data_IF_061797394636
#
_entry.id   IF_061797394636
#
_cell.length_a   1.000
_cell.length_b   1.000
_cell.length_c   1.000
_cell.angle_alpha   90.00
_cell.angle_beta   90.00
_cell.angle_gamma   90.00
#
_symmetry.space_group_name_H-M   'P 1'
#
loop_
_entity.id
_entity.type
_entity.pdbx_description
1 polymer ?
#
# COMPACT_ATOMS: atom_id res chain seq x y z
N UNK A 1 -0.27 -38.91 28.59
CA UNK A 1 0.78 -38.09 27.56
C UNK A 1 0.26 -38.04 26.04
N UNK A 2 -0.13 -38.79 25.82
CA UNK A 2 -0.56 -38.60 24.76
C UNK A 2 -1.80 -37.72 24.47
N UNK A 3 -2.92 -37.11 25.14
CA UNK A 3 -3.72 -36.35 25.35
C UNK A 3 -2.97 -34.93 25.02
N UNK A 4 -2.02 -34.42 26.20
CA UNK A 4 -1.00 -33.15 25.95
C UNK A 4 -0.60 -32.88 24.68
N UNK A 5 -0.26 -33.89 24.04
CA UNK A 5 0.78 -34.01 22.64
C UNK A 5 -0.36 -33.42 21.47
N UNK A 6 -1.40 -34.04 21.54
CA UNK A 6 -2.49 -33.71 20.61
C UNK A 6 -3.21 -32.18 20.72
N UNK A 7 -3.15 -31.81 22.09
CA UNK A 7 -3.89 -30.69 22.14
C UNK A 7 -2.48 -29.11 22.24
N UNK A 8 -1.50 -29.81 22.12
CA UNK A 8 -0.07 -28.68 21.79
C UNK A 8 0.03 -28.94 19.83
N UNK A 9 -0.58 -29.51 19.03
CA UNK A 9 -0.32 -29.82 18.10
C UNK A 9 -1.47 -28.95 17.23
N UNK A 10 -2.63 -29.17 17.70
CA UNK A 10 -4.00 -28.48 18.01
C UNK A 10 -3.68 -27.27 17.89
N UNK A 11 -3.04 -26.47 18.87
CA UNK A 11 -2.99 -25.23 19.38
C UNK A 11 -1.56 -24.49 18.06
N UNK A 12 -1.10 -25.24 18.11
CA UNK A 12 0.10 -24.94 17.52
C UNK A 12 -0.26 -24.64 15.88
N UNK A 13 -0.92 -25.50 15.53
CA UNK A 13 -1.86 -25.43 13.93
C UNK A 13 -2.75 -24.42 14.18
N UNK A 14 -3.73 -24.45 15.36
CA UNK A 14 -4.43 -22.72 15.39
C UNK A 14 -3.24 -21.48 15.34
N UNK A 15 -2.66 -21.49 16.12
CA UNK A 15 -1.14 -20.78 16.23
C UNK A 15 -1.58 -19.99 14.55
N UNK A 16 -0.62 -21.15 13.92
CA UNK A 16 -0.12 -21.00 12.20
C UNK A 16 -1.31 -20.36 11.73
N UNK A 17 -2.28 -20.86 11.52
CA UNK A 17 -3.41 -20.65 11.09
C UNK A 17 -4.03 -19.00 11.22
N UNK A 18 -4.04 -18.80 12.51
CA UNK A 18 -3.75 -17.33 13.20
C UNK A 18 -2.92 -16.37 12.48
N UNK A 19 -1.72 -16.89 12.56
CA UNK A 19 -0.51 -16.18 11.86
C UNK A 19 -0.92 -15.79 9.96
N UNK A 20 -1.04 -16.80 9.88
CA UNK A 20 -1.42 -17.01 8.48
C UNK A 20 -3.15 -16.71 8.11
N UNK A 21 -3.78 -16.45 8.99
CA UNK A 21 -4.54 -15.46 8.66
C UNK A 21 -4.13 -13.73 8.69
N UNK A 22 -3.64 -14.03 7.34
CA UNK A 22 -3.15 -12.52 6.78
C UNK A 22 -3.87 -11.68 7.78
N UNK A 23 -3.12 -10.50 8.09
CA UNK A 23 -3.18 -8.88 8.68
C UNK A 23 -4.00 -8.23 8.03
N UNK A 24 -5.60 -8.67 7.50
CA UNK A 24 -6.01 -8.13 6.93
C UNK A 24 -7.16 -6.84 7.70
N UNK A 25 -6.97 -5.89 7.40
CA UNK A 25 -8.25 -4.83 7.99
C UNK A 25 -8.66 -3.86 7.10
N UNK A 26 -9.77 -3.25 7.51
CA UNK A 26 -10.65 -2.86 6.58
C UNK A 26 -10.36 -1.44 5.96
N UNK A 27 -10.63 -0.90 5.57
CA UNK A 27 -10.49 0.51 4.66
C UNK A 27 -10.42 1.60 6.27
N UNK A 28 -11.66 1.13 6.52
CA UNK A 28 -12.03 2.28 7.11
C UNK A 28 -10.96 2.50 8.88
N UNK A 29 -10.75 1.02 9.38
CA UNK A 29 -10.00 0.71 10.24
C UNK A 29 -8.31 1.65 9.84
N UNK A 30 -7.81 0.94 8.08
CA UNK A 30 -6.99 2.17 7.78
C UNK A 30 -6.59 3.05 8.02
N UNK A 31 -7.76 3.84 7.63
CA UNK A 31 -8.23 5.56 7.89
C UNK A 31 -8.03 5.84 9.29
N UNK A 32 -7.98 5.15 10.44
CA UNK A 32 -7.71 5.59 11.83
C UNK A 32 -6.44 5.55 12.47
N UNK A 33 -5.70 4.52 11.49
CA UNK A 33 -4.66 4.53 11.94
C UNK A 33 -3.66 5.74 11.57
N UNK A 34 -3.20 6.38 13.00
CA UNK A 34 -2.01 7.70 12.86
C UNK A 34 -0.66 7.81 14.12
N UNK A 35 0.33 8.27 13.48
CA UNK A 35 1.41 8.15 14.46
C UNK A 35 2.59 7.21 13.69
N UNK A 36 1.92 6.27 13.13
CA UNK A 36 2.66 5.17 12.58
C UNK A 36 3.35 5.44 11.17
N UNK A 37 4.46 5.24 11.07
CA UNK A 37 5.30 5.52 9.73
C UNK A 37 5.84 4.53 8.68
N UNK A 38 6.05 4.64 7.54
CA UNK A 38 7.09 3.72 6.11
C UNK A 38 5.57 2.68 6.46
N UNK A 39 4.21 3.26 6.55
CA UNK A 39 3.12 1.42 6.59
C UNK A 39 2.33 2.21 5.60
N UNK A 40 2.11 0.99 4.59
CA UNK A 40 1.67 1.08 3.14
C UNK A 40 0.29 -0.26 3.27
N UNK A 41 -0.46 0.03 2.15
CA UNK A 41 -1.79 -1.00 2.32
C UNK A 41 -1.96 -1.11 0.85
N UNK A 42 -2.68 -1.83 0.28
CA UNK A 42 -3.58 -2.51 -0.65
C UNK A 42 -4.77 -2.87 -0.58
N UNK A 43 -5.87 -2.52 -0.80
CA UNK A 43 -7.53 -2.67 -0.81
C UNK A 43 -8.22 -2.80 -1.53
N UNK A 44 -8.75 -3.84 -1.96
CA UNK A 44 -9.36 -4.39 -2.81
C UNK A 44 -11.32 -4.77 -2.12
N UNK A 45 -12.25 -3.53 -2.00
CA UNK A 45 -13.52 -3.26 -1.59
C UNK A 45 -12.98 -2.70 -0.17
N UNK A 46 -13.68 -3.28 0.64
CA UNK A 46 -13.35 -2.63 2.22
C UNK A 46 -12.11 -4.19 2.69
N UNK A 47 -11.26 -4.41 1.66
CA UNK A 47 -10.20 -5.45 2.26
C UNK A 47 -9.11 -4.66 2.26
N UNK A 48 -8.22 -4.42 3.08
CA UNK A 48 -7.13 -3.98 2.85
C UNK A 48 -6.10 -5.13 3.60
N UNK A 49 -4.48 -5.03 3.18
CA UNK A 49 -3.57 -6.18 3.13
C UNK A 49 -2.18 -5.24 3.39
N UNK A 50 -1.43 -5.06 4.63
CA UNK A 50 -0.20 -4.62 4.74
C UNK A 50 0.99 -4.49 3.47
N UNK A 51 1.43 -3.52 2.87
CA UNK A 51 2.43 -3.87 2.20
C UNK A 51 3.91 -2.83 2.59
N UNK A 52 4.84 -3.39 1.91
CA UNK A 52 6.29 -2.89 2.56
C UNK A 52 5.95 -1.23 1.77
N UNK A 53 6.50 -0.11 2.42
CA UNK A 53 6.09 1.08 2.01
C UNK A 53 7.25 1.27 0.75
N UNK A 54 8.01 0.47 0.55
CA UNK A 54 9.05 0.74 -0.33
C UNK A 54 8.20 -0.13 -1.57
N UNK A 55 7.33 -1.18 -1.60
CA UNK A 55 6.28 -2.47 -2.24
C UNK A 55 6.44 -1.73 -3.66
N UNK A 56 7.59 -2.94 -4.16
CA UNK A 56 8.06 -2.98 -5.30
C UNK A 56 7.34 -4.38 -6.06
N UNK A 57 7.20 -5.11 -5.49
CA UNK A 57 6.55 -6.53 -6.09
C UNK A 57 5.40 -5.89 -6.84
N UNK A 58 5.36 -6.99 -8.01
CA UNK A 58 4.50 -7.18 -9.05
C UNK A 58 2.99 -7.81 -8.68
N UNK A 59 2.87 -8.53 -7.57
CA UNK A 59 1.89 -9.04 -7.40
C UNK A 59 1.46 -8.76 -5.90
N UNK A 60 0.15 -8.85 -5.41
CA UNK A 60 -0.52 -9.49 -4.26
C UNK A 60 -1.42 -10.44 -4.29
N UNK A 61 -1.58 -10.35 -2.78
CA UNK A 61 -2.44 -11.38 -2.06
C UNK A 61 -3.23 -10.74 -1.86
N UNK A 62 -4.85 -10.96 -2.16
CA UNK A 62 -6.03 -10.13 -1.15
C UNK A 62 -6.86 -11.46 -1.30
N UNK A 63 -7.78 -11.50 0.04
CA UNK A 63 -8.69 -12.39 0.50
C UNK A 63 -9.70 -11.81 -0.10
N UNK A 64 -10.78 -13.11 -1.07
CA UNK A 64 -11.92 -12.62 -1.40
C UNK A 64 -13.10 -12.82 0.39
N UNK A 65 -13.87 -12.86 -0.21
CA UNK A 65 -15.41 -12.50 0.88
C UNK A 65 -15.46 -14.26 1.29
N UNK A 66 -14.41 -15.04 0.92
CA UNK A 66 -15.13 -16.37 1.39
C UNK A 66 -13.61 -16.77 1.89
N UNK A 67 -12.72 -16.03 2.60
CA UNK A 67 -11.51 -16.34 2.60
C UNK A 67 -10.02 -16.91 2.14
N UNK A 68 -10.45 -17.19 0.65
CA UNK A 68 -9.55 -17.56 0.03
C UNK A 68 -8.30 -16.63 -1.04
N UNK A 69 -7.31 -16.57 -0.82
CA UNK A 69 -6.22 -15.42 -1.16
C UNK A 69 -6.34 -15.71 -2.78
N UNK A 70 -6.15 -14.63 -3.22
CA UNK A 70 -6.45 -14.32 -4.99
C UNK A 70 -5.48 -13.62 -4.54
N UNK A 71 -4.38 -14.06 -5.89
CA UNK A 71 -3.17 -13.68 -6.39
C UNK A 71 -3.41 -12.37 -7.48
N UNK A 72 -3.26 -11.27 -7.49
CA UNK A 72 -3.66 -10.08 -8.37
C UNK A 72 -1.84 -9.18 -8.90
N UNK A 73 -2.11 -8.98 -10.02
CA UNK A 73 -0.91 -8.33 -10.47
C UNK A 73 -1.52 -6.99 -10.36
N UNK A 74 -0.65 -6.05 -9.05
CA UNK A 74 -1.00 -4.95 -8.73
C UNK A 74 -0.06 -3.80 -9.43
N UNK A 75 0.89 -3.53 -10.37
CA UNK A 75 1.20 -2.95 -10.90
C UNK A 75 0.34 -2.71 -12.31
N UNK A 76 0.25 -1.74 -12.56
CA UNK A 76 -0.69 -0.70 -14.03
C UNK A 76 0.32 -0.13 -14.90
N UNK A 77 0.25 -0.74 -16.38
CA UNK A 77 0.48 0.27 -17.44
C UNK A 77 -0.56 1.73 -17.38
N UNK A 78 -0.16 2.77 -17.90
CA UNK A 78 -1.32 3.74 -18.89
C UNK A 78 -1.80 3.34 -20.04
N UNK A 79 -2.54 3.77 -20.80
CA UNK A 79 -2.79 3.31 -22.33
C UNK A 79 -1.97 3.53 -23.17
N UNK A 80 -1.60 4.66 -23.10
CA UNK A 80 -0.23 5.53 -23.93
C UNK A 80 1.47 4.78 -23.86
N UNK A 81 1.69 3.99 -22.90
CA UNK A 81 2.78 3.28 -23.00
C UNK A 81 2.55 2.39 -24.26
N UNK A 82 3.40 2.45 -25.50
CA UNK A 82 4.03 1.38 -26.15
C UNK A 82 3.99 -0.06 -25.26
N UNK A 83 3.42 -0.90 -25.95
CA UNK A 83 3.06 -1.92 -24.78
C UNK A 83 4.51 -2.85 -24.62
N UNK A 84 5.64 -2.17 -25.22
CA UNK A 84 7.03 -2.99 -24.91
C UNK A 84 7.88 -1.88 -23.98
N UNK A 85 7.26 -0.79 -23.05
CA UNK A 85 8.14 0.00 -22.00
C UNK A 85 7.55 -0.13 -20.92
N UNK A 86 5.93 -0.97 -20.52
CA UNK A 86 5.77 -1.73 -19.32
C UNK A 86 6.17 -2.69 -18.94
N UNK A 87 6.87 -2.31 -17.94
CA UNK A 87 7.14 -4.08 -17.05
C UNK A 87 6.52 -4.62 -16.15
N UNK A 88 5.05 -4.96 -16.58
CA UNK A 88 4.19 -5.70 -16.08
C UNK A 88 3.99 -7.14 -16.23
N UNK A 89 4.05 -7.90 -15.22
CA UNK A 89 3.81 -9.64 -15.36
C UNK A 89 2.38 -9.60 -16.09
N UNK A 90 2.30 -10.52 -17.21
CA UNK A 90 1.75 -11.07 -18.18
C UNK A 90 0.35 -11.00 -17.30
N UNK A 91 -1.01 -10.45 -18.32
CA UNK A 91 -2.02 -10.98 -17.61
C UNK A 91 -2.84 -12.14 -19.11
N UNK A 92 -3.70 -12.98 -18.36
CA UNK A 92 -4.54 -13.51 -19.79
C UNK A 92 -6.00 -13.16 -19.42
N UNK A 93 -6.57 -12.43 -18.09
CA UNK A 93 -7.87 -12.15 -17.61
C UNK A 93 -7.78 -11.11 -17.36
N UNK A 94 -8.99 -10.38 -17.62
CA UNK A 94 -9.59 -8.74 -16.72
C UNK A 94 -9.45 -9.29 -15.17
N UNK A 95 -9.77 -10.53 -14.23
CA UNK A 95 -9.37 -11.02 -12.96
C UNK A 95 -7.75 -11.41 -12.65
N UNK A 96 -7.35 -11.45 -13.36
CA UNK A 96 -5.64 -11.57 -13.04
C UNK A 96 -5.20 -10.04 -12.67
N UNK A 97 -5.60 -8.98 -12.75
CA UNK A 97 -5.51 -7.85 -12.56
C UNK A 97 -6.13 -6.95 -11.15
N UNK A 98 -5.47 -6.37 -10.30
CA UNK A 98 -6.07 -5.59 -9.60
C UNK A 98 -6.87 -4.72 -9.71
N UNK A 99 -6.42 -4.43 -10.68
CA UNK A 99 -7.80 -2.57 -11.51
C UNK A 99 -8.85 -3.81 -12.33
N UNK A 100 -9.20 -4.77 -12.38
CA UNK A 100 -9.75 -5.06 -12.81
C UNK A 100 -9.65 -5.25 -14.55
N UNK A 101 -9.14 -4.55 -15.36
CA UNK A 101 -8.63 -4.34 -16.75
C UNK A 101 -7.04 -4.81 -17.11
N UNK A 102 -7.40 -6.13 -18.30
CA UNK A 102 -6.20 -6.55 -18.77
C UNK A 102 -6.48 -6.66 -20.10
N UNK A 103 -5.12 -5.86 -20.75
CA UNK A 103 -5.65 -5.04 -22.20
C UNK A 103 -3.60 -5.64 -22.65
N UNK A 104 -4.15 -6.28 -24.29
CA UNK A 104 -2.49 -6.90 -24.80
C UNK A 104 -1.93 -7.79 -23.40
N UNK A 105 -2.34 -8.47 -23.18
CA UNK A 105 -1.49 -8.92 -21.84
C UNK A 105 -0.98 -8.21 -20.59
N UNK A 106 -1.37 -7.50 -20.83
CA UNK A 106 -1.12 -6.08 -19.49
C UNK A 106 -2.04 -5.62 -18.85
N UNK A 107 -1.95 -5.81 -17.50
CA UNK A 107 -2.45 -4.84 -16.52
C UNK A 107 -2.58 -3.18 -16.82
N UNK A 108 -3.59 -2.96 -17.06
CA UNK A 108 -3.47 -1.24 -17.44
C UNK A 108 -4.33 -0.78 -16.39
N UNK A 109 -4.50 0.47 -16.15
CA UNK A 109 -4.74 1.20 -15.25
C UNK A 109 -6.59 1.44 -15.54
N UNK A 110 -7.47 1.39 -14.89
CA UNK A 110 -9.21 1.49 -14.32
C UNK A 110 -9.32 2.22 -14.04
N UNK A 111 -10.18 3.57 -14.58
CA UNK A 111 -11.05 4.94 -14.24
C UNK A 111 -12.23 4.62 -13.34
N UNK A 112 -12.68 3.30 -14.05
CA UNK A 112 -14.22 2.72 -13.49
C UNK A 112 -13.70 1.73 -12.08
N UNK A 113 -12.89 1.18 -12.09
CA UNK A 113 -12.65 0.57 -11.12
C UNK A 113 -10.84 0.56 -10.59
N UNK A 114 -10.39 1.95 -10.20
CA UNK A 114 -9.10 2.71 -9.44
C UNK A 114 -8.41 1.25 -8.10
N UNK A 115 -7.55 1.03 -8.57
CA UNK A 115 -6.92 0.52 -7.84
C UNK A 115 -6.47 1.52 -6.54
N UNK A 116 -6.53 0.87 -5.25
CA UNK A 116 -6.77 2.08 -4.22
C UNK A 116 -5.70 1.36 -2.83
N UNK A 117 -4.34 2.26 -3.13
CA UNK A 117 -3.42 2.21 -2.33
C UNK A 117 -3.68 3.19 -1.14
N UNK A 118 -3.31 2.81 0.39
CA UNK A 118 -2.91 3.70 1.69
C UNK A 118 -2.02 4.11 2.24
N UNK A 119 -1.48 4.66 2.18
CA UNK A 119 0.15 5.17 2.45
C UNK A 119 0.19 6.27 3.72
N UNK A 120 1.36 6.41 4.68
CA UNK A 120 0.73 7.26 5.64
C UNK A 120 1.13 8.36 5.50
N UNK A 121 0.85 9.40 5.36
CA UNK A 121 1.61 10.72 5.40
C UNK A 121 2.38 11.50 6.46
N UNK A 122 3.42 11.33 6.10
CA UNK A 122 4.24 12.03 7.37
C UNK A 122 4.50 13.23 7.35
N UNK A 123 4.62 14.19 8.52
CA UNK A 123 4.42 15.81 8.79
C UNK A 123 5.33 16.01 9.91
N UNK A 124 6.45 16.48 9.63
CA UNK A 124 7.38 17.21 11.28
C UNK A 124 7.17 18.44 11.47
N UNK A 125 6.96 18.87 12.28
CA UNK A 125 6.71 20.20 12.98
C UNK A 125 7.73 20.88 13.60
N UNK A 126 9.04 21.53 13.40
CA UNK A 126 10.07 21.94 14.00
C UNK A 126 9.59 22.62 15.63
N UNK A 127 8.78 23.32 15.45
CA UNK A 127 8.50 24.41 16.70
C UNK A 127 8.35 23.51 17.63
N UNK A 128 7.22 22.46 17.79
CA UNK A 128 7.33 21.72 18.69
C UNK A 128 7.44 20.03 18.63
N UNK A 129 8.69 20.00 18.06
CA UNK A 129 9.56 18.65 18.08
C UNK A 129 8.97 17.23 17.89
N UNK A 130 7.85 17.58 17.24
CA UNK A 130 6.70 16.76 16.82
C UNK A 130 6.58 16.29 15.59
N UNK A 131 6.15 14.98 15.61
CA UNK A 131 6.02 14.35 14.79
C UNK A 131 4.75 14.23 14.13
N UNK A 132 4.00 13.80 13.11
CA UNK A 132 2.36 13.09 13.11
C UNK A 132 2.67 12.35 11.90
N UNK A 133 1.68 11.50 12.13
CA UNK A 133 1.22 10.79 10.38
C UNK A 133 -0.17 10.54 10.49
N UNK A 134 -0.91 10.95 9.29
CA UNK A 134 -2.42 10.05 8.97
C UNK A 134 -2.33 9.24 7.70
N UNK A 135 -2.94 8.39 7.96
CA UNK A 135 -3.59 7.88 6.73
C UNK A 135 -4.14 8.02 5.71
N UNK A 136 -3.81 8.03 4.35
CA UNK A 136 -4.46 8.24 2.99
C UNK A 136 -4.80 7.63 2.05
N UNK A 137 -5.46 7.22 1.73
CA UNK A 137 -6.24 6.02 0.57
C UNK A 137 -6.44 6.64 -0.78
N UNK A 138 -5.69 6.16 -1.91
CA UNK A 138 -6.00 7.26 -3.14
C UNK A 138 -5.57 6.22 -4.58
N UNK A 139 -4.75 6.64 -5.38
CA UNK A 139 -4.37 5.61 -6.52
C UNK A 139 -3.08 5.66 -6.55
N UNK A 140 -2.07 4.77 -6.56
CA UNK A 140 -0.93 3.98 -6.29
C UNK A 140 -0.07 4.41 -7.24
N UNK A 141 0.94 4.48 -6.86
CA UNK A 141 2.31 4.82 -7.59
C UNK A 141 2.27 4.59 -9.31
N UNK A 142 2.86 5.57 -9.85
CA UNK A 142 2.86 5.92 -11.34
C UNK A 142 1.55 5.71 -12.17
N UNK A 143 0.15 5.58 -11.47
CA UNK A 143 -0.90 5.98 -11.96
C UNK A 143 -1.19 7.29 -12.22
N UNK A 144 -2.34 7.82 -12.56
CA UNK A 144 -2.63 9.22 -13.62
C UNK A 144 -3.25 9.77 -12.60
N UNK A 145 -2.89 10.99 -12.82
CA UNK A 145 -3.45 11.92 -11.75
C UNK A 145 -3.44 13.50 -12.30
N UNK A 146 -4.51 14.51 -11.81
CA UNK A 146 -4.80 15.83 -11.94
C UNK A 146 -3.87 16.15 -10.60
N UNK A 147 -4.29 16.04 -9.60
CA UNK A 147 -4.44 16.20 -8.15
C UNK A 147 -3.70 15.50 -6.89
N UNK A 148 -3.04 16.25 -6.26
CA UNK A 148 -2.13 15.68 -4.89
C UNK A 148 -3.14 14.66 -4.58
N UNK A 149 -4.37 15.22 -3.84
CA UNK A 149 -5.34 14.38 -3.20
C UNK A 149 -6.10 12.96 -4.09
N UNK A 150 -5.85 12.59 -4.98
CA UNK A 150 -5.87 11.37 -5.70
C UNK A 150 -4.85 10.34 -5.79
N UNK A 151 -3.30 10.74 -5.21
CA UNK A 151 -2.78 9.81 -4.65
C UNK A 151 -2.97 9.41 -3.53
N UNK A 152 -2.51 8.15 -3.38
CA UNK A 152 -2.37 7.74 -1.66
C UNK A 152 -1.41 8.44 -1.10
N UNK A 153 0.26 8.85 -2.01
CA UNK A 153 1.05 9.83 -1.27
C UNK A 153 1.05 11.25 -0.91
N UNK A 154 -0.48 11.70 -1.42
CA UNK A 154 -0.81 13.05 -1.70
C UNK A 154 0.46 13.46 -2.79
N UNK A 155 0.93 13.05 -3.58
CA UNK A 155 1.80 13.36 -4.61
C UNK A 155 1.38 13.06 -6.07
N UNK A 156 0.86 14.15 -7.03
CA UNK A 156 1.04 13.97 -7.92
C UNK A 156 2.39 14.44 -8.91
N UNK A 157 3.21 13.82 -9.54
CA UNK A 157 4.33 14.48 -10.59
C UNK A 157 3.73 15.14 -11.18
N UNK A 158 4.57 16.24 -11.73
CA UNK A 158 4.72 17.00 -13.15
C UNK A 158 4.31 16.18 -14.00
N UNK A 159 4.56 14.39 -14.04
CA UNK A 159 4.34 14.07 -15.06
C UNK A 159 3.17 13.66 -15.60
N UNK A 160 1.78 14.47 -14.30
CA UNK A 160 0.28 13.67 -14.48
C UNK A 160 0.22 11.95 -14.00
N UNK A 161 1.46 11.85 -13.07
CA UNK A 161 1.42 10.44 -12.43
C UNK A 161 1.69 10.54 -10.68
N UNK A 162 1.21 9.80 -9.61
CA UNK A 162 1.42 9.76 -9.04
C UNK A 162 2.75 8.93 -8.46
N UNK A 163 3.61 9.89 -7.14
CA UNK A 163 4.80 9.24 -6.91
C UNK A 163 4.62 9.30 -5.90
N UNK A 164 5.95 8.49 -5.02
CA UNK A 164 5.81 8.20 -3.80
C UNK A 164 6.56 9.76 -2.57
N UNK A 165 5.82 9.51 -1.56
CA UNK A 165 6.27 10.60 -0.51
C UNK A 165 8.00 9.85 -0.49
N UNK A 166 8.71 10.74 -0.22
CA UNK A 166 9.99 10.80 0.67
C UNK A 166 10.44 10.95 1.68
N UNK A 167 9.44 11.88 2.36
CA UNK A 167 9.15 11.98 4.02
C UNK A 167 9.39 11.39 4.17
N UNK A 168 9.89 11.09 6.00
CA UNK A 168 9.53 10.25 6.71
C UNK A 168 10.77 10.36 8.19
N UNK A 169 10.28 10.06 9.60
CA UNK A 169 11.70 10.04 10.13
C UNK A 169 12.55 10.11 9.87
N UNK A 170 13.58 11.08 9.83
CA UNK A 170 15.30 10.82 9.87
C UNK A 170 15.91 11.08 11.71
N UNK A 171 16.97 10.51 11.53
CA UNK A 171 17.50 10.67 13.03
C UNK A 171 18.04 11.99 13.06
N UNK A 172 18.01 13.26 11.99
CA UNK A 172 18.45 14.50 11.65
C UNK A 172 17.48 15.35 12.38
N UNK A 173 15.81 15.03 12.29
CA UNK A 173 14.77 15.58 12.80
C UNK A 173 14.83 15.59 14.19
N UNK A 174 15.81 15.44 14.96
CA UNK A 174 15.92 15.53 16.06
C UNK A 174 17.04 17.05 16.68
N UNK A 175 17.74 17.70 15.54
CA UNK A 175 18.46 19.02 15.73
C UNK A 175 18.04 20.12 15.34
N UNK A 176 16.97 20.85 15.46
CA UNK A 176 17.38 22.51 15.43
C UNK A 176 16.51 23.08 16.74
N UNK A 177 17.40 22.94 17.23
CA UNK A 177 17.08 23.89 18.88
C UNK A 177 18.30 24.49 19.37
N UNK A 178 19.81 24.64 18.41
CA UNK A 178 20.91 25.43 18.74
C UNK A 178 21.23 26.45 18.03
N UNK A 179 21.48 27.77 18.46
CA UNK A 179 22.36 28.63 17.24
C UNK A 179 21.76 29.65 16.43
N UNK A 180 20.19 30.38 16.98
CA UNK A 180 20.64 31.44 16.26
C UNK A 180 20.29 32.40 17.62
N UNK A 181 21.74 33.00 18.25
CA UNK A 181 22.08 33.64 18.80
C UNK A 181 23.47 34.00 18.50
N UNK A 182 23.52 34.50 17.17
CA UNK A 182 24.80 35.76 17.06
C UNK A 182 23.78 36.86 17.53
N UNK A 183 24.51 37.46 18.91
CA UNK A 183 24.83 39.38 18.89
C UNK A 183 26.31 39.06 18.56
#
# INVERSE_FOLDING_TARGET
>A
MFLKIILYTIIYYIIIQLVNAVQTISKEEVLKITNAYYISFYCKDDICVPVEYNFKQAYISIPDKNGNNIKYICRTCTYDVKANTCLTPTCNSNSDCLSNKCFNNNCIFNEETPIVRCDDIYSFNPLLNRRSSYMHCGKPYNNPCNSDDECSSKICSRNKTCNMQLKGPSEDDIIIFFIFTCS
#
